data_IF_798891259521
#
_entry.id   IF_798891259521
#
_cell.length_a   1.000
_cell.length_b   1.000
_cell.length_c   1.000
_cell.angle_alpha   90.00
_cell.angle_beta   90.00
_cell.angle_gamma   90.00
#
_symmetry.space_group_name_H-M   'P 1'
#
loop_
_entity.id
_entity.type
_entity.pdbx_description
1 polymer ?
#
# COMPACT_ATOMS: atom_id res chain seq x y z
N UNK A 1 -25.53 24.17 10.89
CA UNK A 1 -25.04 22.46 10.83
C UNK A 1 -24.61 22.59 9.23
N UNK A 2 -25.26 23.08 8.48
CA UNK A 2 -24.77 23.57 7.11
C UNK A 2 -23.64 24.28 7.14
N UNK A 3 -23.92 25.39 7.70
CA UNK A 3 -23.31 26.15 8.20
C UNK A 3 -21.55 25.75 8.21
N UNK A 4 -21.97 24.50 9.31
CA UNK A 4 -20.51 24.04 10.01
C UNK A 4 -19.70 23.26 8.82
N UNK A 5 -20.82 22.54 7.64
CA UNK A 5 -20.16 21.79 6.78
C UNK A 5 -19.54 22.66 5.98
N UNK A 6 -20.24 23.97 5.34
CA UNK A 6 -19.88 24.84 4.49
C UNK A 6 -18.40 25.47 5.12
N UNK A 7 -18.49 25.71 6.80
CA UNK A 7 -16.88 26.24 7.53
C UNK A 7 -15.90 25.32 6.99
N UNK A 8 -16.36 24.30 6.87
CA UNK A 8 -15.13 22.99 7.14
C UNK A 8 -14.72 23.14 5.69
N UNK A 9 -15.78 22.98 4.78
CA UNK A 9 -14.92 22.59 2.92
C UNK A 9 -14.02 23.89 2.37
N UNK A 10 -13.74 24.49 3.31
CA UNK A 10 -13.05 25.50 2.46
C UNK A 10 -11.30 25.28 2.89
N UNK A 11 -11.01 24.14 3.35
CA UNK A 11 -9.43 24.00 4.26
C UNK A 11 -9.29 22.31 4.13
N UNK A 12 -10.76 21.44 3.77
CA UNK A 12 -10.20 20.07 3.74
C UNK A 12 -10.47 19.08 2.47
N UNK A 13 -10.06 18.21 2.19
CA UNK A 13 -10.46 17.65 0.41
C UNK A 13 -11.87 17.28 1.01
N UNK A 14 -12.34 17.16 -0.44
CA UNK A 14 -13.51 16.36 -0.12
C UNK A 14 -13.94 14.82 0.50
N UNK A 15 -12.91 13.65 0.04
CA UNK A 15 -12.89 12.89 0.68
C UNK A 15 -12.99 12.79 2.12
N UNK A 16 -11.56 13.85 3.23
CA UNK A 16 -11.41 14.18 4.63
C UNK A 16 -13.52 14.49 4.93
N UNK A 17 -14.01 15.40 4.04
CA UNK A 17 -14.93 16.04 4.80
C UNK A 17 -16.59 14.73 4.59
N UNK A 18 -15.99 13.63 3.65
CA UNK A 18 -16.94 12.43 3.61
C UNK A 18 -16.61 11.67 5.06
N UNK A 19 -15.06 11.54 5.44
CA UNK A 19 -14.93 10.74 6.57
C UNK A 19 -15.10 11.42 7.59
N UNK A 20 -15.55 12.43 7.53
CA UNK A 20 -15.81 13.73 9.14
C UNK A 20 -17.19 12.92 8.67
N UNK A 21 -18.38 13.36 8.03
CA UNK A 21 -19.64 12.99 8.05
C UNK A 21 -20.02 11.65 8.23
N UNK A 22 -19.38 10.73 7.80
CA UNK A 22 -19.14 9.14 8.57
C UNK A 22 -19.53 8.99 9.68
N UNK A 23 -18.22 9.36 10.40
CA UNK A 23 -18.08 9.61 11.93
C UNK A 23 -18.89 9.97 12.62
N UNK A 24 -19.20 11.55 12.12
CA UNK A 24 -20.20 12.15 12.57
C UNK A 24 -21.67 11.48 12.71
N UNK A 25 -22.29 10.72 11.66
CA UNK A 25 -23.13 9.97 11.39
C UNK A 25 -23.34 8.89 12.76
N UNK A 26 -22.23 7.72 12.64
CA UNK A 26 -21.76 7.24 13.62
C UNK A 26 -22.48 7.72 15.33
N UNK A 27 -21.32 8.71 15.51
CA UNK A 27 -21.75 9.45 16.70
C UNK A 27 -23.07 9.55 16.72
N UNK A 28 -23.73 10.15 16.08
CA UNK A 28 -25.48 10.47 15.89
C UNK A 28 -26.35 8.95 16.36
N UNK A 29 -25.90 8.15 15.43
CA UNK A 29 -26.27 6.62 15.35
C UNK A 29 -26.32 6.07 16.75
N UNK A 30 -24.84 6.10 17.39
CA UNK A 30 -24.72 5.52 18.78
C UNK A 30 -25.61 6.38 20.29
N UNK A 31 -25.28 7.69 19.65
CA UNK A 31 -26.53 8.63 20.98
C UNK A 31 -27.66 8.16 20.82
N UNK A 32 -28.82 7.55 19.31
CA UNK A 32 -29.91 7.52 19.44
C UNK A 32 -29.97 6.22 20.10
N UNK A 33 -29.08 4.89 19.81
CA UNK A 33 -28.97 3.98 20.72
C UNK A 33 -29.24 4.00 22.21
N UNK A 34 -28.22 4.60 22.56
CA UNK A 34 -28.19 5.39 24.13
C UNK A 34 -29.26 6.32 24.95
N UNK A 35 -30.10 6.49 23.77
CA UNK A 35 -31.71 7.28 23.97
C UNK A 35 -31.55 8.91 24.79
N UNK A 36 -30.11 9.58 23.82
CA UNK A 36 -30.42 10.37 23.99
C UNK A 36 -31.67 11.83 23.32
N UNK A 37 -31.84 12.57 23.34
CA UNK A 37 -32.65 13.38 22.04
C UNK A 37 -31.56 14.53 21.27
N UNK A 38 -30.86 13.37 20.18
CA UNK A 38 -30.24 14.10 19.76
C UNK A 38 -30.90 13.78 17.91
N UNK A 39 -30.88 15.22 18.10
CA UNK A 39 -31.39 15.47 16.21
C UNK A 39 -31.37 14.19 15.17
N UNK A 40 -32.27 14.22 14.23
CA UNK A 40 -32.57 13.36 13.17
C UNK A 40 -31.25 13.11 12.44
N UNK A 41 -31.08 12.05 12.28
CA UNK A 41 -29.91 11.40 11.35
C UNK A 41 -29.87 11.66 9.77
N UNK A 42 -31.02 12.08 9.49
CA UNK A 42 -31.46 12.63 8.16
C UNK A 42 -30.73 14.25 7.62
N UNK A 43 -30.68 15.05 8.93
CA UNK A 43 -30.18 15.91 9.11
C UNK A 43 -28.89 16.45 8.44
N UNK A 44 -27.66 15.73 8.32
CA UNK A 44 -26.82 15.50 7.70
C UNK A 44 -26.37 14.90 6.25
N UNK A 45 -26.19 15.89 5.46
CA UNK A 45 -26.11 15.80 3.49
C UNK A 45 -24.53 14.51 3.49
N UNK A 46 -24.97 14.06 2.64
CA UNK A 46 -24.15 12.95 2.01
C UNK A 46 -23.11 13.84 1.44
N UNK A 47 -22.10 13.14 1.26
CA UNK A 47 -21.12 14.06 0.93
C UNK A 47 -20.92 12.75 -0.47
N UNK A 48 -20.87 12.97 -1.42
CA UNK A 48 -20.55 12.61 -2.39
C UNK A 48 -19.07 12.31 -3.56
N UNK A 49 -18.95 11.55 -3.04
CA UNK A 49 -16.96 11.53 -3.75
C UNK A 49 -17.25 10.87 -4.99
N UNK A 50 -16.88 11.40 -5.99
CA UNK A 50 -16.42 11.01 -6.98
C UNK A 50 -15.33 10.01 -7.22
N UNK A 51 -15.52 8.77 -7.24
CA UNK A 51 -14.24 7.24 -7.45
C UNK A 51 -12.93 7.68 -8.17
N UNK A 52 -12.00 7.64 -7.50
CA UNK A 52 -11.07 8.60 -8.85
C UNK A 52 -10.54 7.19 -9.30
N UNK A 53 -10.43 7.23 -10.81
CA UNK A 53 -10.08 6.20 -11.96
C UNK A 53 -8.43 5.73 -10.84
N UNK A 54 -8.67 4.21 -11.01
CA UNK A 54 -7.46 3.52 -10.54
C UNK A 54 -6.52 4.17 -11.43
N UNK A 55 -5.09 4.16 -10.75
CA UNK A 55 -4.43 4.43 -11.79
C UNK A 55 -3.02 3.16 -11.48
N UNK A 56 -2.62 2.65 -12.68
CA UNK A 56 -1.59 1.78 -12.63
C UNK A 56 -0.42 2.11 -13.94
N UNK A 57 0.68 1.20 -13.69
CA UNK A 57 1.72 1.34 -14.29
C UNK A 57 1.45 0.27 -16.09
N UNK A 58 1.03 0.87 -17.01
CA UNK A 58 1.00 -0.33 -18.41
C UNK A 58 1.97 -0.86 -18.36
N UNK A 59 1.77 -1.80 -19.47
CA UNK A 59 2.64 -2.50 -19.92
C UNK A 59 3.80 -2.56 -20.56
N UNK A 60 4.62 -1.27 -21.13
CA UNK A 60 5.48 -0.76 -21.26
C UNK A 60 6.36 0.09 -20.33
N UNK A 61 5.61 0.40 -19.32
CA UNK A 61 6.39 1.31 -18.35
C UNK A 61 6.63 -0.17 -17.30
N UNK A 62 5.76 -1.44 -17.12
CA UNK A 62 6.12 -2.41 -16.43
C UNK A 62 7.40 -3.47 -17.07
N UNK A 63 7.17 -3.07 -18.35
CA UNK A 63 7.73 -3.66 -18.73
C UNK A 63 9.48 -3.37 -18.60
N UNK A 64 10.11 -2.09 -18.86
CA UNK A 64 10.95 -1.08 -18.86
C UNK A 64 11.25 -1.15 -17.63
N UNK A 65 10.26 -1.40 -15.68
CA UNK A 65 10.90 -1.32 -14.70
C UNK A 65 11.37 -2.92 -14.63
N UNK A 66 11.00 -3.85 -14.90
CA UNK A 66 11.04 -4.96 -15.06
C UNK A 66 12.77 -5.55 -15.94
N UNK A 67 12.35 -5.07 -16.60
CA UNK A 67 13.61 -5.02 -17.33
C UNK A 67 14.81 -4.66 -16.86
N UNK A 68 15.02 -3.35 -16.65
CA UNK A 68 15.59 -2.34 -15.61
C UNK A 68 16.67 -3.41 -14.66
N UNK A 69 15.13 -3.34 -13.74
CA UNK A 69 15.38 -4.39 -12.42
C UNK A 69 16.68 -5.48 -12.43
N UNK A 70 15.64 -6.47 -13.43
CA UNK A 70 16.84 -7.65 -14.11
C UNK A 70 18.17 -7.31 -14.29
N UNK A 71 18.50 -6.77 -15.46
CA UNK A 71 19.82 -6.40 -15.57
C UNK A 71 20.27 -5.49 -14.10
N UNK A 72 20.15 -5.02 -13.51
CA UNK A 72 20.82 -4.31 -12.64
C UNK A 72 20.32 -5.03 -10.91
N UNK A 73 20.72 -6.29 -11.19
CA UNK A 73 20.19 -6.64 -9.86
C UNK A 73 20.98 -6.29 -8.71
N UNK A 74 20.20 -5.72 -7.46
CA UNK A 74 20.49 -5.43 -6.14
C UNK A 74 19.66 -5.49 -5.02
N UNK A 75 20.59 -5.27 -3.66
CA UNK A 75 19.55 -5.16 -2.69
C UNK A 75 18.41 -4.40 -2.87
N UNK A 76 18.31 -3.00 -3.56
CA UNK A 76 17.21 -2.47 -3.94
C UNK A 76 16.11 -2.51 -4.64
N UNK A 77 16.60 -3.47 -5.81
CA UNK A 77 16.08 -3.59 -6.87
C UNK A 77 15.40 -5.14 -6.56
N UNK A 78 15.92 -5.96 -5.97
CA UNK A 78 15.37 -7.47 -5.81
C UNK A 78 14.15 -6.76 -5.11
N UNK A 79 14.28 -5.82 -4.11
CA UNK A 79 13.26 -5.51 -3.04
C UNK A 79 11.89 -4.78 -3.85
N UNK A 80 12.27 -3.83 -5.05
CA UNK A 80 11.10 -3.72 -6.00
C UNK A 80 10.41 -4.67 -6.48
N UNK A 81 12.11 -5.71 -7.30
CA UNK A 81 10.66 -6.59 -7.78
C UNK A 81 10.34 -8.12 -6.94
N UNK A 82 10.00 -7.90 -5.33
CA UNK A 82 9.68 -8.39 -4.63
C UNK A 82 7.96 -7.62 -5.01
N UNK A 83 7.70 -6.51 -4.31
CA UNK A 83 7.13 -5.45 -4.61
C UNK A 83 5.98 -5.76 -5.99
N UNK A 84 6.79 -5.53 -6.88
CA UNK A 84 6.09 -6.49 -8.22
C UNK A 84 5.27 -7.81 -8.16
N UNK A 85 5.97 -8.32 -7.73
CA UNK A 85 5.55 -9.67 -8.00
C UNK A 85 4.87 -10.28 -6.94
N UNK A 86 4.52 -9.46 -5.68
CA UNK A 86 3.62 -10.15 -4.57
C UNK A 86 2.57 -9.34 -3.89
N UNK A 87 2.47 -7.62 -4.22
CA UNK A 87 2.10 -6.61 -4.28
C UNK A 87 1.99 -6.33 -2.16
N UNK A 88 3.26 -6.49 -1.84
CA UNK A 88 3.01 -5.99 -0.25
C UNK A 88 3.31 -4.91 -0.23
N UNK A 89 2.70 -4.73 1.00
CA UNK A 89 3.27 -2.96 1.25
C UNK A 89 4.29 -2.06 1.36
N UNK A 90 5.01 -1.11 1.05
CA UNK A 90 5.67 -0.33 1.37
C UNK A 90 6.05 -0.37 2.98
N UNK A 91 5.18 -0.39 4.06
CA UNK A 91 6.04 -0.84 5.16
C UNK A 91 5.96 -1.89 4.95
N UNK A 92 5.62 -2.98 4.51
CA UNK A 92 6.27 -4.49 4.89
C UNK A 92 7.56 -4.36 4.36
N UNK A 93 8.03 -4.08 2.57
CA UNK A 93 9.40 -4.45 2.27
C UNK A 93 10.39 -3.52 2.75
N UNK A 94 10.17 -2.57 3.81
CA UNK A 94 11.35 -1.93 4.18
C UNK A 94 11.91 -2.35 5.73
N UNK A 95 10.85 -3.54 6.32
CA UNK A 95 11.35 -4.20 7.42
C UNK A 95 11.78 -6.05 7.43
N UNK A 96 11.71 -6.36 5.90
CA UNK A 96 11.55 -7.49 5.63
C UNK A 96 13.07 -8.03 5.52
N UNK A 97 13.52 -9.28 6.56
CA UNK A 97 14.33 -9.92 6.56
C UNK A 97 14.75 -10.62 5.65
N UNK A 98 16.18 -11.29 5.09
CA UNK A 98 16.11 -12.23 4.48
C UNK A 98 15.84 -13.40 4.77
N UNK A 99 16.08 -13.78 6.53
CA UNK A 99 15.44 -15.01 6.61
C UNK A 99 14.43 -15.54 7.07
N UNK A 100 13.25 -14.50 6.22
CA UNK A 100 11.84 -14.60 6.33
C UNK A 100 11.69 -15.10 4.55
N UNK A 101 12.44 -14.97 3.75
CA UNK A 101 12.43 -15.57 2.70
C UNK A 101 13.00 -16.90 2.51
N UNK A 102 11.81 -17.88 2.55
CA UNK A 102 11.96 -19.43 2.58
C UNK A 102 12.23 -19.73 1.36
N UNK A 103 13.30 -19.77 0.61
CA UNK A 103 13.36 -20.39 -0.85
C UNK A 103 12.72 -22.03 -1.20
N UNK A 104 13.10 -22.67 0.17
CA UNK A 104 12.91 -24.37 -0.11
C UNK A 104 11.61 -24.38 -0.11
N UNK A 105 10.97 -23.64 0.68
CA UNK A 105 9.31 -23.56 0.89
C UNK A 105 8.37 -22.98 0.09
N UNK A 106 9.34 -22.35 -1.24
CA UNK A 106 8.75 -21.27 -1.97
C UNK A 106 7.94 -20.31 -1.55
N UNK A 107 8.03 -19.56 -0.53
CA UNK A 107 7.29 -18.32 0.46
C UNK A 107 7.91 -17.54 1.17
N UNK A 108 7.64 -16.43 1.12
CA UNK A 108 8.05 -14.97 1.96
C UNK A 108 6.83 -14.87 2.96
N UNK A 109 7.47 -14.42 4.29
CA UNK A 109 7.13 -14.57 5.76
C UNK A 109 6.48 -12.77 5.84
N UNK A 110 5.46 -12.50 5.64
CA UNK A 110 5.46 -10.71 6.04
C UNK A 110 4.72 -10.95 7.57
N UNK A 111 5.34 -11.02 8.02
CA UNK A 111 5.59 -10.70 10.10
C UNK A 111 4.99 -9.30 10.52
N UNK A 112 6.34 -8.46 10.23
CA UNK A 112 6.42 -7.10 10.45
C UNK A 112 5.82 -5.98 9.31
N UNK A 113 5.43 -4.65 9.71
CA UNK A 113 5.11 -3.72 8.89
C UNK A 113 5.50 -2.31 9.75
N UNK A 114 5.78 -1.20 9.06
CA UNK A 114 6.25 -0.40 9.22
C UNK A 114 5.00 1.18 9.00
N UNK A 115 4.90 1.61 10.15
CA UNK A 115 3.92 2.99 10.10
C UNK A 115 4.61 4.02 10.46
N UNK A 116 4.46 5.21 10.11
CA UNK A 116 5.02 6.61 10.34
C UNK A 116 3.79 7.35 11.41
N UNK A 117 4.21 7.26 12.56
CA UNK A 117 3.54 7.90 13.63
C UNK A 117 3.73 9.72 13.95
N UNK A 118 3.02 10.53 13.22
CA UNK A 118 3.15 11.84 13.46
C UNK A 118 2.80 12.26 14.73
N UNK A 119 3.97 11.89 15.93
CA UNK A 119 3.27 12.79 17.28
C UNK A 119 3.52 14.21 16.61
N UNK A 120 1.77 14.86 16.75
CA UNK A 120 2.25 16.84 16.94
C UNK A 120 2.95 17.25 17.72
N UNK A 121 3.93 17.27 17.40
CA UNK A 121 4.75 19.01 18.33
C UNK A 121 6.36 18.76 17.80
N UNK A 122 6.65 18.70 17.15
CA UNK A 122 8.53 19.32 16.90
C UNK A 122 8.69 18.83 15.95
N UNK A 123 8.80 19.67 14.95
CA UNK A 123 10.13 19.08 14.06
C UNK A 123 11.11 19.32 14.05
N UNK A 124 11.90 17.99 14.22
CA UNK A 124 13.46 17.67 14.76
C UNK A 124 13.97 15.85 14.69
N UNK A 125 14.48 16.07 14.58
CA UNK A 125 15.37 14.59 13.74
C UNK A 125 15.37 13.87 14.85
N UNK A 126 14.54 13.33 15.67
CA UNK A 126 14.14 12.26 16.33
C UNK A 126 13.66 11.21 15.54
N UNK A 127 14.47 10.26 15.29
CA UNK A 127 14.27 8.92 14.31
C UNK A 127 13.26 7.94 14.94
N UNK A 128 12.20 8.32 14.62
CA UNK A 128 10.67 7.65 14.56
C UNK A 128 10.65 6.59 14.33
N UNK A 129 11.15 5.60 15.65
CA UNK A 129 11.17 4.35 15.42
C UNK A 129 10.13 3.75 15.25
N UNK A 130 9.59 3.01 14.06
CA UNK A 130 8.06 3.05 13.70
C UNK A 130 7.77 1.43 14.50
N UNK A 131 6.11 2.25 14.83
CA UNK A 131 5.35 0.69 15.77
C UNK A 131 5.10 -0.65 14.70
N UNK A 132 5.70 -1.54 15.18
CA UNK A 132 5.55 -3.09 14.31
C UNK A 132 3.99 -3.46 14.76
N UNK A 133 3.52 -4.30 14.15
CA UNK A 133 2.64 -4.49 13.97
C UNK A 133 3.00 -6.31 13.44
N UNK A 134 2.48 -6.39 14.18
CA UNK A 134 2.53 -8.14 14.57
C UNK A 134 1.40 -8.88 13.61
N UNK A 135 1.68 -9.24 12.05
CA UNK A 135 0.85 -9.61 11.14
C UNK A 135 1.41 -10.74 9.90
N UNK A 136 1.25 -12.01 10.71
CA UNK A 136 1.67 -13.13 9.87
C UNK A 136 0.61 -13.43 8.51
N UNK A 137 1.50 -13.07 7.50
CA UNK A 137 0.75 -13.85 6.49
C UNK A 137 1.87 -14.82 5.44
N UNK A 138 1.23 -15.62 4.79
CA UNK A 138 2.41 -16.13 3.87
C UNK A 138 2.09 -16.08 2.12
N UNK A 139 3.07 -15.86 1.27
CA UNK A 139 2.84 -15.37 0.18
C UNK A 139 3.38 -16.26 -0.86
N UNK A 140 3.24 -17.24 -1.64
CA UNK A 140 3.67 -17.79 -2.22
C UNK A 140 4.77 -16.94 -3.78
N UNK A 141 6.17 -17.39 -3.57
CA UNK A 141 7.02 -16.98 -4.68
C UNK A 141 6.68 -17.67 -5.77
N UNK A 142 6.75 -16.96 -6.85
CA UNK A 142 6.08 -17.50 -8.45
C UNK A 142 8.07 -18.01 -8.61
N UNK A 143 8.20 -18.56 -10.35
CA UNK A 143 9.45 -19.15 -10.68
C UNK A 143 10.07 -17.74 -11.48
N UNK A 144 9.58 -16.56 -11.80
CA UNK A 144 10.00 -15.62 -12.07
C UNK A 144 10.89 -14.06 -11.14
N UNK A 145 10.54 -14.91 -9.59
CA UNK A 145 10.41 -14.06 -8.49
C UNK A 145 11.89 -14.97 -7.61
N UNK A 146 11.72 -16.63 -8.08
CA UNK A 146 12.45 -17.01 -7.59
C UNK A 146 13.78 -17.06 -8.03
N UNK A 147 14.31 -17.35 -9.12
CA UNK A 147 15.38 -17.31 -9.94
C UNK A 147 16.52 -16.18 -9.34
N UNK A 148 15.83 -14.84 -9.45
CA UNK A 148 16.17 -13.77 -8.25
C UNK A 148 16.68 -13.70 -6.84
N UNK A 149 15.66 -14.42 -6.20
CA UNK A 149 15.67 -14.37 -4.71
C UNK A 149 16.73 -15.18 -4.26
N UNK A 150 16.81 -16.40 -5.03
CA UNK A 150 18.41 -17.41 -4.80
C UNK A 150 19.48 -16.98 -4.72
N UNK A 151 19.64 -15.84 -5.49
CA UNK A 151 21.14 -15.02 -5.35
C UNK A 151 21.46 -14.30 -4.50
N UNK A 152 20.42 -13.90 -3.36
CA UNK A 152 20.70 -13.33 -1.87
C UNK A 152 20.18 -14.46 -0.69
N UNK A 153 20.09 -16.10 -1.17
CA UNK A 153 19.87 -16.72 -0.56
C UNK A 153 21.14 -16.81 0.62
N UNK A 154 22.45 -16.43 0.98
CA UNK A 154 23.80 -16.28 1.76
C UNK A 154 23.33 -14.77 2.27
N UNK A 155 22.35 -13.98 1.91
CA UNK A 155 22.54 -12.19 2.77
C UNK A 155 21.97 -12.59 3.87
N UNK A 156 22.32 -11.66 4.72
CA UNK A 156 21.78 -11.90 6.69
C UNK A 156 20.98 -10.17 6.62
N UNK A 157 20.32 -10.24 7.45
CA UNK A 157 19.71 -9.25 8.20
C UNK A 157 18.39 -8.55 7.09
N UNK A 158 18.20 -7.24 6.75
CA UNK A 158 17.46 -6.76 5.75
C UNK A 158 17.46 -7.02 4.15
N UNK A 159 16.32 -6.97 3.61
CA UNK A 159 16.53 -7.68 2.62
C UNK A 159 16.87 -6.29 1.27
N UNK A 160 16.51 -5.07 1.76
CA UNK A 160 16.95 -3.98 1.13
C UNK A 160 18.36 -3.49 0.92
N UNK A 161 19.05 -4.07 1.80
CA UNK A 161 20.42 -3.61 2.35
C UNK A 161 21.67 -4.86 2.48
N UNK A 162 21.06 -5.63 2.62
CA UNK A 162 22.03 -7.25 3.21
C UNK A 162 22.77 -6.71 4.61
N UNK A 163 22.06 -5.91 5.48
CA UNK A 163 22.36 -5.83 6.60
C UNK A 163 21.42 -5.57 7.62
N UNK A 164 21.94 -5.66 9.05
CA UNK A 164 21.54 -5.30 10.18
C UNK A 164 20.94 -4.32 10.45
N UNK A 165 21.27 -3.04 9.30
CA UNK A 165 20.28 -1.81 8.99
C UNK A 165 19.31 -1.66 8.08
N UNK A 166 18.37 -1.20 8.28
CA UNK A 166 17.21 -1.10 7.67
C UNK A 166 17.38 0.26 6.58
N UNK A 167 16.91 0.48 5.50
CA UNK A 167 16.73 1.58 4.53
C UNK A 167 15.68 2.12 5.05
N UNK A 168 16.13 3.61 5.13
CA UNK A 168 15.24 4.85 5.21
C UNK A 168 14.00 4.41 3.90
N UNK A 169 12.62 5.08 4.80
CA UNK A 169 11.65 5.08 3.89
C UNK A 169 11.97 6.04 2.82
N UNK A 170 12.13 6.92 2.87
CA UNK A 170 12.61 8.31 2.10
C UNK A 170 13.47 7.99 0.41
N UNK A 171 14.27 7.17 1.35
CA UNK A 171 15.80 7.05 0.25
C UNK A 171 14.86 6.06 -0.69
N UNK A 172 14.30 5.06 0.02
CA UNK A 172 14.07 3.92 -1.27
C UNK A 172 12.94 4.47 -1.99
N UNK A 173 11.83 5.60 -1.78
CA UNK A 173 10.82 6.00 -2.25
C UNK A 173 11.75 6.29 -3.18
N UNK A 174 12.92 7.72 -2.96
CA UNK A 174 13.30 8.59 -3.45
C UNK A 174 14.11 8.03 -5.07
N UNK A 175 14.70 6.52 -4.72
CA UNK A 175 15.38 5.56 -5.77
C UNK A 175 14.26 5.23 -6.93
N UNK A 176 12.80 4.90 -5.74
CA UNK A 176 12.06 4.51 -7.27
C UNK A 176 11.71 5.71 -8.22
N UNK A 177 11.76 7.06 -7.69
CA UNK A 177 11.11 8.03 -8.26
C UNK A 177 12.42 8.61 -9.25
N UNK A 178 13.49 7.96 -8.93
CA UNK A 178 14.92 8.08 -10.13
C UNK A 178 15.01 7.07 -11.11
N UNK A 179 14.36 6.14 -10.94
CA UNK A 179 14.15 5.33 -11.80
C UNK A 179 12.86 5.12 -13.08
N UNK A 180 11.54 6.12 -12.29
CA UNK A 180 10.87 6.20 -13.07
C UNK A 180 11.23 7.99 -14.30
N UNK A 181 11.57 8.18 -13.54
CA UNK A 181 12.34 9.40 -14.06
C UNK A 181 13.62 9.13 -15.40
N UNK A 182 14.14 8.26 -15.04
CA UNK A 182 15.15 7.64 -16.14
C UNK A 182 14.50 7.25 -17.74
N UNK A 183 13.25 6.42 -16.98
CA UNK A 183 12.15 6.12 -18.19
C UNK A 183 11.39 7.33 -19.05
N UNK A 184 11.39 8.42 -18.40
CA UNK A 184 10.47 9.31 -18.77
C UNK A 184 8.86 9.12 -17.96
N UNK A 185 9.03 8.27 -17.34
CA UNK A 185 7.67 7.69 -16.55
C UNK A 185 7.17 8.67 -15.68
N UNK A 186 5.67 9.04 -15.85
CA UNK A 186 5.11 9.89 -15.17
C UNK A 186 5.29 9.46 -13.45
N UNK A 187 5.48 10.58 -12.35
CA UNK A 187 5.78 10.65 -11.22
C UNK A 187 4.67 10.08 -10.52
N UNK A 188 5.15 8.90 -10.09
CA UNK A 188 3.77 7.75 -9.17
C UNK A 188 4.29 7.56 -7.79
N UNK A 189 3.79 7.97 -6.58
CA UNK A 189 3.87 7.39 -5.69
C UNK A 189 4.33 5.86 -5.52
N UNK A 190 5.15 5.11 -4.48
CA UNK A 190 5.22 3.62 -4.78
C UNK A 190 4.22 2.46 -4.58
N UNK A 191 3.13 2.77 -3.61
CA UNK A 191 1.90 2.13 -3.79
C UNK A 191 1.44 1.84 -5.01
N UNK A 192 2.07 2.56 -6.26
CA UNK A 192 1.71 2.15 -7.54
C UNK A 192 2.19 0.61 -7.99
N UNK A 193 3.23 0.12 -7.45
CA UNK A 193 3.54 -1.31 -7.46
C UNK A 193 2.67 -2.31 -7.49
N UNK A 194 1.94 -2.24 -6.32
CA UNK A 194 0.47 -2.45 -5.43
C UNK A 194 -0.26 -2.72 -5.87
N UNK A 195 -0.86 -1.52 -6.49
CA UNK A 195 -1.94 -1.48 -7.42
C UNK A 195 -1.97 -2.46 -8.73
N UNK A 196 -0.82 -2.16 -9.43
CA UNK A 196 -0.26 -2.93 -10.79
C UNK A 196 -0.44 -4.10 -10.28
N UNK A 197 0.03 -4.75 -9.12
CA UNK A 197 -0.27 -6.31 -8.88
C UNK A 197 -1.48 -6.47 -8.93
N UNK A 198 -2.23 -6.08 -8.32
CA UNK A 198 -3.71 -6.10 -7.32
C UNK A 198 -4.56 -6.38 -9.17
N UNK A 199 -4.30 -5.24 -9.50
CA UNK A 199 -5.20 -4.91 -11.13
C UNK A 199 -4.62 -6.14 -12.11
N UNK A 200 -3.41 -6.66 -12.18
CA UNK A 200 -3.04 -7.72 -13.03
C UNK A 200 -3.28 -8.92 -12.16
N UNK A 201 -3.11 -9.48 -11.80
CA UNK A 201 -4.05 -10.62 -10.44
C UNK A 201 -5.55 -10.60 -11.46
N UNK A 202 -6.09 -9.41 -10.93
CA UNK A 202 -7.69 -9.39 -11.15
C UNK A 202 -7.82 -9.71 -12.90
N UNK A 203 -7.07 -9.04 -13.55
CA UNK A 203 -7.22 -9.40 -15.27
C UNK A 203 -6.65 -10.68 -15.75
N UNK A 204 -5.89 -11.13 -14.35
CA UNK A 204 -5.71 -13.29 -15.37
C UNK A 204 -6.49 -13.81 -14.29
N UNK A 205 -7.91 -13.15 -13.85
CA UNK A 205 -8.98 -14.08 -13.29
C UNK A 205 -8.60 -14.77 -12.00
N UNK A 206 -7.95 -14.07 -11.28
CA UNK A 206 -7.24 -14.79 -10.02
C UNK A 206 -8.84 -14.17 -8.94
N UNK A 207 -8.84 -15.34 -8.11
CA UNK A 207 -10.26 -15.46 -7.68
C UNK A 207 -10.00 -14.38 -6.41
N UNK A 208 -11.15 -13.51 -5.70
CA UNK A 208 -10.75 -12.56 -4.84
C UNK A 208 -10.46 -12.90 -3.84
N UNK A 209 -10.97 -13.84 -3.04
CA UNK A 209 -10.69 -13.96 -1.69
C UNK A 209 -9.11 -13.86 -1.57
N UNK A 210 -8.80 -14.96 -2.47
CA UNK A 210 -7.22 -15.18 -2.86
C UNK A 210 -6.47 -13.95 -2.93
N UNK A 211 -6.75 -12.75 -3.78
CA UNK A 211 -5.62 -11.74 -3.84
C UNK A 211 -5.81 -11.16 -2.16
N UNK A 212 -7.64 -11.00 -1.60
CA UNK A 212 -7.05 -9.85 -0.54
C UNK A 212 -6.68 -10.85 0.44
N UNK A 213 -6.38 -12.59 0.75
CA UNK A 213 -5.52 -12.76 1.57
C UNK A 213 -3.88 -12.54 1.51
N UNK A 214 -3.74 -12.83 0.13
CA UNK A 214 -2.50 -12.34 -0.24
C UNK A 214 -2.04 -10.83 -0.07
N UNK A 215 -2.83 -9.59 -0.19
CA UNK A 215 -2.80 -8.32 -0.04
C UNK A 215 -3.17 -8.12 1.44
N UNK A 216 -3.78 -8.85 2.20
CA UNK A 216 -4.35 -8.35 3.66
C UNK A 216 -4.97 -6.98 3.22
N UNK A 217 -6.44 -7.47 4.16
CA UNK A 217 -7.50 -6.31 4.24
C UNK A 217 -6.76 -4.86 4.48
N UNK A 218 -6.91 -3.89 3.81
CA UNK A 218 -7.08 -2.13 3.90
C UNK A 218 -7.73 -1.52 3.49
N UNK A 219 -8.92 -2.10 2.52
CA UNK A 219 -10.12 -2.00 2.54
C UNK A 219 -10.65 -3.26 1.27
N UNK A 220 -12.08 -4.31 1.87
CA UNK A 220 -12.42 -4.68 0.52
C UNK A 220 -13.10 -3.87 -0.54
N UNK A 221 -13.26 -2.43 -0.41
CA UNK A 221 -13.22 -1.43 -0.99
C UNK A 221 -12.63 -1.38 -2.05
N UNK A 222 -11.08 -1.25 -2.04
CA UNK A 222 -9.89 -0.89 -2.85
C UNK A 222 -9.90 -2.38 -3.78
N UNK A 223 -10.17 -3.13 -3.23
CA UNK A 223 -9.98 -4.44 -4.15
C UNK A 223 -11.14 -4.61 -5.36
N UNK A 224 -12.19 -4.11 -4.43
CA UNK A 224 -13.90 -4.50 -5.30
C UNK A 224 -13.76 -2.94 -5.91
N UNK A 225 -12.94 -2.09 -5.64
CA UNK A 225 -12.95 -0.90 -6.56
C UNK A 225 -12.03 -1.13 -8.17
N UNK A 226 -11.08 -2.02 -7.88
CA UNK A 226 -10.15 -2.15 -9.00
C UNK A 226 -11.37 -3.11 -10.08
N UNK A 227 -12.28 -4.00 -9.24
CA UNK A 227 -13.15 -5.12 -9.97
C UNK A 227 -14.10 -4.16 -10.56
N UNK A 228 -15.09 -3.54 -9.93
CA UNK A 228 -16.35 -2.45 -10.64
C UNK A 228 -15.65 -2.04 -11.98
N UNK A 229 -14.55 -1.68 -11.70
CA UNK A 229 -13.86 -0.36 -12.99
C UNK A 229 -13.31 -1.24 -13.90
N UNK A 230 -13.07 -2.88 -13.92
CA UNK A 230 -12.52 -3.57 -14.97
C UNK A 230 -13.73 -4.71 -15.67
N UNK A 231 -14.98 -4.70 -15.02
CA UNK A 231 -16.01 -5.28 -15.73
C UNK A 231 -16.79 -4.16 -16.49
N UNK A 232 -16.91 -2.94 -16.21
CA UNK A 232 -17.28 -1.54 -16.84
C UNK A 232 -16.69 -1.52 -17.61
N UNK A 233 -15.71 -1.83 -17.92
CA UNK A 233 -14.87 -0.76 -19.37
C UNK A 233 -14.46 -1.78 -20.19
#
# INVERSE_FOLDING_TARGET
>A
MLDFIEGITQNISRKSLQDIVVVLKSILYYGKILRYSIFALNAIPSVIVTKKKIIILDWKDLNNLETFICHNMSYKNIGLFICLYTGIRLGEIYVLKCRDILLHDEKIIINESVQRINEKRKSYTEIDMPKIENLIRKILINQNLYQYLILFQKAHGYILTGTEHYLTPRIYQYYFKRILNYFHIKDYNFHILRHTFATRCVQCNVDIKSLSEILRRSSVNTTLDIYTLIIFS
#
